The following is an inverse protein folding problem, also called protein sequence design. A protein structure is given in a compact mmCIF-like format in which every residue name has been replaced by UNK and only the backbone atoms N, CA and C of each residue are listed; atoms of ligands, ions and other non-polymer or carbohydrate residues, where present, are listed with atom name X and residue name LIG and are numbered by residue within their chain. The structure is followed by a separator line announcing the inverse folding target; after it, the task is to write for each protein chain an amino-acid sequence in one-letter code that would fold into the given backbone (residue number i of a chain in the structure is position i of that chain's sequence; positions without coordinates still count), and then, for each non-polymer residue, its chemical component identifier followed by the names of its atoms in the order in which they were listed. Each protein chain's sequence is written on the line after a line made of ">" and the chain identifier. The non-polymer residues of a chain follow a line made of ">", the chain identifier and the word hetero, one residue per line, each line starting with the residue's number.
data_IF_005292028934
#
_entry.id   IF_005292028934
#
_cell.length_a   1.000
_cell.length_b   1.000
_cell.length_c   1.000
_cell.angle_alpha   90.00
_cell.angle_beta   90.00
_cell.angle_gamma   90.00
#
_symmetry.space_group_name_H-M   'P 1'
#
loop_
_entity.id
_entity.type
_entity.pdbx_description
1 polymer ?
#
# COMPACT_ATOMS: atom_id res chain seq x y z
N UNK A 1 -2.59 16.37 5.41
CA UNK A 1 -2.95 14.51 5.51
C UNK A 1 -1.61 13.94 6.39
N UNK A 2 -0.89 14.31 5.96
CA UNK A 2 0.45 13.56 6.45
C UNK A 2 1.30 14.33 7.62
N UNK A 3 0.53 15.44 8.29
CA UNK A 3 0.88 15.92 9.77
C UNK A 3 0.44 15.43 10.65
N UNK A 4 -0.61 14.33 10.69
CA UNK A 4 -0.66 13.80 11.81
C UNK A 4 0.00 12.39 12.14
N UNK A 5 0.65 11.68 11.08
CA UNK A 5 1.56 10.50 11.53
C UNK A 5 2.74 10.67 12.14
N UNK A 6 2.37 9.73 13.08
CA UNK A 6 3.58 9.49 13.81
C UNK A 6 4.66 8.31 13.75
N UNK A 7 4.79 7.44 12.45
CA UNK A 7 5.35 6.22 12.62
C UNK A 7 5.88 7.26 11.38
N UNK A 8 7.35 6.22 10.42
CA UNK A 8 8.48 6.46 9.78
C UNK A 8 7.58 6.54 7.88
N UNK A 9 6.91 5.17 8.04
CA UNK A 9 6.13 4.85 7.04
C UNK A 9 4.67 5.18 7.03
N UNK A 10 4.16 5.23 5.96
CA UNK A 10 2.49 5.82 6.26
C UNK A 10 1.88 4.84 5.22
N UNK A 11 1.10 4.34 5.57
CA UNK A 11 0.13 2.83 5.16
C UNK A 11 -0.88 3.67 4.09
N UNK A 12 -1.74 4.13 3.00
CA UNK A 12 -2.80 4.27 2.68
C UNK A 12 -3.35 3.48 2.17
N UNK A 13 -4.83 3.59 2.28
CA UNK A 13 -5.82 2.04 1.93
C UNK A 13 -7.42 3.01 1.95
N UNK A 14 -8.05 2.47 1.04
CA UNK A 14 -9.24 2.89 0.63
C UNK A 14 -10.17 2.35 1.86
N UNK A 15 -11.56 2.98 2.27
CA UNK A 15 -12.39 2.87 3.06
C UNK A 15 -12.79 1.12 3.07
N UNK A 16 -12.62 1.32 1.64
CA UNK A 16 -13.55 -0.61 1.56
C UNK A 16 -12.38 -1.26 1.25
N UNK A 17 -11.07 -1.27 1.64
CA UNK A 17 -10.65 -2.02 1.28
C UNK A 17 -10.10 -3.02 2.40
N UNK A 18 -9.79 -3.81 2.41
CA UNK A 18 -9.11 -4.53 3.15
C UNK A 18 -7.81 -6.01 3.08
N UNK A 19 -7.12 -6.04 4.07
CA UNK A 19 -6.06 -7.23 4.33
C UNK A 19 -6.51 -8.28 4.63
N UNK A 20 -6.59 -9.57 3.90
CA UNK A 20 -7.05 -10.92 4.49
C UNK A 20 -5.99 -10.92 5.62
N UNK A 21 -5.98 -12.44 6.77
CA UNK A 21 -5.33 -12.73 7.72
C UNK A 21 -3.97 -13.33 6.91
N UNK A 22 -3.87 -13.70 6.00
CA UNK A 22 -2.41 -14.00 5.23
C UNK A 22 -1.56 -12.52 5.23
N UNK A 23 -2.20 -11.64 4.42
CA UNK A 23 -1.25 -10.91 4.12
C UNK A 23 -1.69 -9.36 5.10
N UNK A 24 -2.07 -9.92 6.39
CA UNK A 24 -1.46 -9.49 7.70
C UNK A 24 -0.16 -10.18 8.32
N UNK A 25 -0.29 -10.60 7.75
CA UNK A 25 0.93 -11.94 8.14
C UNK A 25 1.86 -11.44 7.76
N UNK A 26 1.69 -11.28 6.18
CA UNK A 26 3.11 -10.81 5.34
C UNK A 26 3.48 -9.71 5.67
N UNK A 27 2.53 -8.52 6.48
CA UNK A 27 2.36 -7.00 5.99
C UNK A 27 3.75 -6.80 7.54
N UNK A 28 3.55 -7.62 8.38
CA UNK A 28 3.74 -7.25 9.84
C UNK A 28 5.69 -7.83 9.28
N UNK A 29 5.85 -9.14 8.66
CA UNK A 29 7.03 -9.79 8.11
C UNK A 29 7.64 -8.40 7.71
N UNK A 30 6.68 -8.01 6.42
CA UNK A 30 7.06 -6.56 5.73
C UNK A 30 8.06 -5.24 6.65
N UNK A 31 7.48 -5.51 7.92
CA UNK A 31 7.72 -4.33 8.61
C UNK A 31 9.14 -4.55 9.24
N UNK A 32 9.60 -5.43 9.12
CA UNK A 32 10.71 -5.85 10.15
C UNK A 32 11.86 -6.10 9.68
N UNK A 33 12.91 -5.69 9.68
CA UNK A 33 12.75 -3.97 9.98
C UNK A 33 13.25 -3.71 8.26
N UNK A 34 12.10 -2.47 7.36
CA UNK A 34 12.13 -2.01 6.77
C UNK A 34 13.63 -1.44 6.17
N UNK A 35 14.25 -1.53 5.54
CA UNK A 35 15.85 -0.74 5.56
C UNK A 35 15.46 0.58 5.09
N UNK A 36 16.25 1.46 5.90
CA UNK A 36 16.13 3.10 5.32
C UNK A 36 16.28 3.60 4.82
N UNK A 37 16.70 2.84 3.39
CA UNK A 37 16.91 3.40 2.17
C UNK A 37 15.48 3.16 1.95
N UNK A 38 14.90 2.22 1.78
CA UNK A 38 13.27 2.54 1.34
C UNK A 38 12.17 3.34 1.07
N UNK A 39 11.83 4.31 0.46
CA UNK A 39 11.27 5.38 0.14
C UNK A 39 9.79 4.91 -0.02
N UNK A 40 9.40 3.68 -1.09
CA UNK A 40 7.82 3.20 -0.78
C UNK A 40 8.29 1.87 -1.24
N UNK A 41 6.87 1.27 -0.20
CA UNK A 41 6.42 -0.03 -1.23
C UNK A 41 5.32 -0.63 -2.10
N UNK A 42 5.50 -0.84 -3.05
CA UNK A 42 4.30 -1.45 -3.67
C UNK A 42 3.79 -3.07 -3.40
N UNK A 43 2.25 -2.95 -3.17
CA UNK A 43 1.97 -3.91 -3.24
C UNK A 43 0.78 -4.33 -4.00
N UNK A 44 -0.05 -5.48 -4.28
CA UNK A 44 -0.55 -6.24 -5.05
C UNK A 44 -2.00 -5.40 -4.21
N UNK A 45 -2.85 -5.18 -5.49
CA UNK A 45 -4.68 -4.46 -5.21
C UNK A 45 -5.21 -5.51 -6.05
N UNK A 46 -5.79 -6.17 -5.21
CA UNK A 46 -7.03 -6.95 -6.06
C UNK A 46 -8.16 -6.81 -6.00
N UNK A 47 -8.95 -6.14 -7.24
CA UNK A 47 -10.12 -5.62 -7.41
C UNK A 47 -11.02 -7.03 -7.77
N UNK A 48 -11.04 -7.76 -8.35
CA UNK A 48 -12.30 -8.42 -8.66
C UNK A 48 -11.81 -9.96 -8.22
N UNK A 49 -13.05 -10.82 -7.97
CA UNK A 49 -12.46 -12.47 -7.36
C UNK A 49 -13.25 -12.87 -8.39
N UNK A 50 -12.95 -14.65 -8.87
CA UNK A 50 -13.61 -15.49 -9.22
C UNK A 50 -14.80 -16.18 -7.76
N UNK A 51 -15.61 -17.43 -8.15
CA UNK A 51 -16.44 -17.49 -7.78
C UNK A 51 -15.89 -18.89 -6.74
N UNK A 52 -14.56 -18.66 -6.52
CA UNK A 52 -13.73 -18.97 -5.34
C UNK A 52 -12.82 -18.03 -4.54
N UNK A 53 -12.99 -16.97 -4.64
CA UNK A 53 -12.61 -15.78 -4.38
C UNK A 53 -11.11 -15.88 -4.49
N UNK A 54 -10.81 -15.88 -5.80
CA UNK A 54 -9.39 -15.90 -5.86
C UNK A 54 -9.38 -14.40 -6.53
N UNK A 55 -7.93 -13.95 -6.93
CA UNK A 55 -8.09 -12.67 -7.40
C UNK A 55 -8.18 -12.88 -8.98
N UNK A 56 -8.89 -12.38 -10.14
CA UNK A 56 -9.06 -12.26 -11.18
C UNK A 56 -8.25 -11.41 -11.59
N UNK A 57 -8.38 -10.14 -11.07
CA UNK A 57 -7.75 -9.08 -12.03
C UNK A 57 -6.88 -8.33 -10.31
N UNK A 58 -5.15 -8.21 -10.91
CA UNK A 58 -4.45 -7.78 -9.99
C UNK A 58 -3.39 -6.51 -10.42
N UNK A 59 -3.23 -5.42 -9.64
CA UNK A 59 -2.09 -4.39 -10.06
C UNK A 59 -1.67 -4.26 -9.02
N UNK A 60 -0.60 -3.33 -9.42
CA UNK A 60 0.61 -2.97 -8.19
C UNK A 60 0.27 -1.52 -7.93
N UNK A 61 -0.02 -1.42 -6.71
CA UNK A 61 0.05 0.35 -5.89
C UNK A 61 1.13 0.43 -5.36
N UNK A 62 1.66 1.39 -5.05
CA UNK A 62 2.27 2.17 -4.21
C UNK A 62 0.84 2.49 -2.80
N UNK A 63 1.47 1.64 -1.86
CA UNK A 63 0.84 1.67 -0.67
C UNK A 63 1.29 2.16 0.74
N UNK A 64 2.69 1.72 0.96
CA UNK A 64 3.44 2.73 1.82
C UNK A 64 4.02 3.24 1.57
N UNK A 65 4.59 4.33 2.11
CA UNK A 65 5.71 5.43 1.78
C UNK A 65 5.94 5.97 3.29
N UNK A 66 7.63 6.46 2.91
CA UNK A 66 8.29 6.78 3.67
C UNK A 66 7.81 8.38 4.30
N UNK A 67 7.23 8.85 5.16
CA UNK A 67 6.73 10.01 5.72
C UNK A 67 7.84 11.34 5.84
N UNK A 68 9.41 10.79 5.69
CA UNK A 68 9.88 12.41 5.60
C UNK A 68 10.70 12.25 4.53
N UNK A 69 9.65 11.63 3.28
CA UNK A 69 9.64 12.23 1.65
C UNK A 69 8.72 13.35 1.46
N UNK A 70 7.69 13.30 2.04
CA UNK A 70 6.45 14.42 2.27
C UNK A 70 6.30 14.42 0.96
N UNK A 71 5.81 13.25 0.06
CA UNK A 71 5.07 12.92 -0.98
C UNK A 71 3.93 14.15 -1.27
N UNK A 72 3.76 15.06 -2.57
CA UNK A 72 2.87 16.12 -2.71
C UNK A 72 1.78 14.77 -3.71
N UNK A 73 0.47 14.90 -2.99
CA UNK A 73 -0.42 14.67 -4.08
C UNK A 73 -0.75 15.52 -4.97
N UNK A 74 -0.55 15.35 -6.65
CA UNK A 74 -0.67 16.13 -7.48
C UNK A 74 -2.16 15.81 -8.11
N UNK A 75 -2.70 17.14 -8.38
CA UNK A 75 -4.48 17.23 -8.74
C UNK A 75 -5.59 17.28 -7.86
N UNK A 76 -6.32 17.97 -8.47
CA UNK A 76 -7.60 18.88 -7.65
C UNK A 76 -8.48 17.32 -6.97
N UNK A 77 -8.20 16.11 -7.27
CA UNK A 77 -8.81 15.11 -6.48
C UNK A 77 -8.36 13.85 -6.91
N UNK A 78 -7.21 13.63 -5.90
CA UNK A 78 -6.86 12.26 -4.98
C UNK A 78 -6.04 11.08 -6.37
N UNK A 79 -5.90 12.00 -7.78
CA UNK A 79 -5.37 11.08 -8.66
C UNK A 79 -4.37 10.56 -8.94
N UNK A 80 -3.17 11.49 -8.45
CA UNK A 80 -1.70 10.88 -8.05
C UNK A 80 -0.85 11.76 -7.10
N UNK A 81 -0.45 9.95 -6.05
CA UNK A 81 0.85 10.93 -5.53
C UNK A 81 2.06 10.32 -6.49
N UNK A 82 2.76 11.72 -6.55
CA UNK A 82 4.18 11.30 -7.24
C UNK A 82 5.20 11.03 -6.44
N UNK A 83 5.79 10.01 -6.93
CA UNK A 83 6.69 8.96 -5.89
C UNK A 83 7.98 8.22 -6.40
N UNK A 84 8.47 8.56 -5.99
CA UNK A 84 10.14 8.20 -6.57
C UNK A 84 11.62 8.05 -5.15
N UNK A 85 12.31 7.75 -5.79
CA UNK A 85 13.22 7.30 -4.88
C UNK A 85 13.27 5.46 -5.29
N UNK A 86 13.68 4.83 -3.97
CA UNK A 86 14.16 3.38 -3.74
C UNK A 86 12.67 2.71 -3.76
N UNK A 87 12.18 2.35 -4.45
CA UNK A 87 10.99 1.66 -4.10
C UNK A 87 10.77 0.36 -4.41
N UNK A 88 10.35 -0.63 -3.57
CA UNK A 88 10.44 -2.29 -3.21
C UNK A 88 9.20 -2.64 -3.58
N UNK A 89 8.94 -3.91 -3.92
CA UNK A 89 7.51 -4.57 -4.36
C UNK A 89 7.58 -5.36 -3.76
N UNK A 90 6.46 -5.71 -2.80
CA UNK A 90 5.94 -6.45 -1.48
C UNK A 90 5.43 -7.57 -2.40
N UNK A 91 4.98 -8.75 -2.12
CA UNK A 91 3.57 -10.00 -2.28
C UNK A 91 2.60 -9.67 -1.45
N UNK A 92 2.84 -8.68 -0.47
CA UNK A 92 1.40 -8.84 0.57
C UNK A 92 0.53 -8.17 -0.33
N UNK A 93 -0.69 -7.94 -0.59
CA UNK A 93 -2.26 -8.10 -1.46
C UNK A 93 -2.93 -6.78 -0.43
N UNK A 94 -3.81 -5.91 -1.00
CA UNK A 94 -4.50 -5.15 -0.39
C UNK A 94 -5.85 -5.46 -1.50
N UNK A 95 -6.75 -6.27 -0.77
CA UNK A 95 -7.96 -6.53 -1.22
C UNK A 95 -9.27 -5.45 -1.19
N UNK A 96 -9.32 -4.80 -2.37
CA UNK A 96 -10.96 -4.41 -2.32
C UNK A 96 -12.24 -4.96 -2.58
N UNK A 97 -13.01 -4.40 -1.12
CA UNK A 97 -14.47 -5.19 -1.33
C UNK A 97 -14.61 -4.77 -0.01
N UNK A 98 -15.97 -5.53 0.63
CA UNK A 98 -16.45 -4.91 1.74
C UNK A 98 -16.00 -6.36 2.78
N UNK A 99 -15.30 -6.34 3.25
CA UNK A 99 -14.69 -7.12 4.46
C UNK A 99 -15.35 -7.62 5.41
#
# INVERSE_FOLDING_TARGET
>A
MFSKATKDYILWIDADDYLTKRNQTEFQQLKDPLNDSVDSVTMNYHLTFDENNKPTYSLKRNRLFKRARQFKWIGAVHEHLEIYGNIINSNVAITHGKG
#
